data_IF_552549219653
#
_entry.id   IF_552549219653
#
_cell.length_a   1.000
_cell.length_b   1.000
_cell.length_c   1.000
_cell.angle_alpha   90.00
_cell.angle_beta   90.00
_cell.angle_gamma   90.00
#
_symmetry.space_group_name_H-M   'P 1'
#
loop_
_entity.id
_entity.type
_entity.pdbx_description
1 polymer ?
#
# COMPACT_ATOMS: atom_id res chain seq x y z
N UNK A 1 19.42 -11.72 19.06
CA UNK A 1 17.79 -11.58 19.54
C UNK A 1 16.80 -12.46 18.79
N UNK A 2 16.55 -14.36 19.51
CA UNK A 2 15.93 -14.99 18.91
C UNK A 2 14.88 -14.86 19.31
N UNK A 3 13.82 -14.35 18.43
CA UNK A 3 12.02 -14.07 18.61
C UNK A 3 11.25 -15.36 18.83
N UNK A 4 10.86 -15.35 20.17
CA UNK A 4 10.25 -16.72 20.64
C UNK A 4 8.70 -17.08 19.25
N UNK A 5 9.33 -18.07 18.71
CA UNK A 5 8.17 -19.16 17.60
C UNK A 5 6.80 -18.73 18.03
N UNK A 6 6.39 -19.27 19.55
CA UNK A 6 5.59 -19.31 19.97
C UNK A 6 3.94 -18.42 20.21
N UNK A 7 4.39 -16.74 19.98
CA UNK A 7 3.62 -15.63 20.28
C UNK A 7 3.44 -15.57 18.75
N UNK A 8 4.28 -15.92 17.88
CA UNK A 8 3.98 -16.31 16.30
C UNK A 8 2.81 -17.01 15.97
N UNK A 9 2.71 -17.75 16.46
CA UNK A 9 2.39 -18.94 16.20
C UNK A 9 0.92 -18.69 16.91
N UNK A 10 0.46 -18.45 18.03
CA UNK A 10 -0.52 -17.61 18.58
C UNK A 10 -1.57 -16.44 17.83
N UNK A 11 -0.50 -15.36 17.49
CA UNK A 11 -1.38 -14.83 16.52
C UNK A 11 -2.21 -15.29 15.30
N UNK A 12 -0.85 -16.09 14.56
CA UNK A 12 -1.17 -16.42 13.54
C UNK A 12 -2.34 -17.45 13.86
N UNK A 13 -2.83 -18.05 14.92
CA UNK A 13 -3.81 -19.14 15.05
C UNK A 13 -5.03 -18.20 15.28
N UNK A 14 -4.98 -17.13 16.02
CA UNK A 14 -5.95 -16.24 16.32
C UNK A 14 -6.49 -15.60 14.60
N UNK A 15 -5.80 -15.14 13.86
CA UNK A 15 -6.08 -14.73 12.63
C UNK A 15 -7.08 -16.14 11.99
N UNK A 16 -6.43 -17.13 11.90
CA UNK A 16 -7.21 -18.00 11.06
C UNK A 16 -8.53 -18.48 11.76
N UNK A 17 -8.95 -18.36 13.16
CA UNK A 17 -9.91 -18.67 13.91
C UNK A 17 -10.72 -17.50 13.66
N UNK A 18 -9.92 -16.02 13.57
CA UNK A 18 -11.10 -15.12 13.33
C UNK A 18 -10.22 -13.93 12.43
N UNK A 19 -10.58 -13.77 11.17
CA UNK A 19 -9.67 -13.30 10.38
C UNK A 19 -10.14 -11.06 10.79
N UNK A 20 -11.06 -11.82 10.72
CA UNK A 20 -11.39 -9.59 11.42
C UNK A 20 -11.78 -9.11 12.80
N UNK A 21 -11.66 -10.09 13.37
CA UNK A 21 -12.06 -9.92 15.00
C UNK A 21 -10.65 -10.45 16.10
N UNK A 22 -10.35 -11.55 15.74
CA UNK A 22 -9.33 -12.28 16.57
C UNK A 22 -8.02 -11.72 16.92
N UNK A 23 -7.43 -10.72 15.46
CA UNK A 23 -6.39 -9.67 15.75
C UNK A 23 -6.58 -8.46 16.55
N UNK A 24 -8.23 -8.15 16.82
CA UNK A 24 -8.40 -6.85 17.65
C UNK A 24 -8.09 -7.19 18.64
N UNK A 25 -8.66 -8.18 19.03
CA UNK A 25 -8.21 -8.84 20.26
C UNK A 25 -6.73 -8.87 21.05
N UNK A 26 -6.02 -9.03 20.03
CA UNK A 26 -4.44 -8.88 20.41
C UNK A 26 -3.78 -7.63 20.11
N UNK A 27 -4.30 -6.36 19.78
CA UNK A 27 -3.59 -5.12 19.48
C UNK A 27 -4.39 -4.84 18.21
N UNK A 28 -5.08 -3.30 18.61
CA UNK A 28 -5.82 -2.84 17.47
C UNK A 28 -4.82 -1.96 15.94
N UNK A 29 -3.57 -1.52 16.63
CA UNK A 29 -2.96 -1.21 15.52
C UNK A 29 -2.32 -2.61 14.80
N UNK A 30 -1.56 -3.66 14.97
CA UNK A 30 -1.08 -4.09 14.33
C UNK A 30 -2.14 -4.90 13.49
N UNK A 31 -3.69 -5.30 13.97
CA UNK A 31 -4.86 -6.05 13.52
C UNK A 31 -5.09 -4.65 11.94
N UNK A 32 -4.62 -3.46 12.66
CA UNK A 32 -4.92 -2.69 11.69
C UNK A 32 -3.74 -2.84 10.36
N UNK A 33 -2.40 -2.59 10.44
CA UNK A 33 -1.06 -3.14 9.67
C UNK A 33 -1.61 -3.94 8.97
N UNK A 34 -1.72 -5.44 9.62
CA UNK A 34 -2.03 -6.61 8.97
C UNK A 34 -3.44 -6.58 7.71
N UNK A 35 -4.46 -6.01 8.06
CA UNK A 35 -5.59 -5.69 7.36
C UNK A 35 -5.35 -4.49 6.29
N UNK A 36 -4.45 -3.72 6.66
CA UNK A 36 -3.83 -2.47 5.19
C UNK A 36 -3.29 -3.15 4.13
N UNK A 37 -2.45 -3.86 4.70
CA UNK A 37 -1.27 -4.90 3.75
C UNK A 37 -1.83 -5.65 2.53
N UNK A 38 -3.10 -6.65 2.96
CA UNK A 38 -3.92 -6.57 1.44
C UNK A 38 -4.56 -5.86 0.53
N UNK A 39 -4.77 -4.74 1.36
CA UNK A 39 -5.22 -3.36 0.42
C UNK A 39 -4.51 -3.06 -0.34
N UNK A 40 -2.95 -2.97 0.31
CA UNK A 40 -1.55 -2.08 -0.91
C UNK A 40 -1.39 -2.44 -1.90
N UNK A 41 -2.42 -3.24 -2.49
CA UNK A 41 -1.94 -4.28 -4.38
C UNK A 41 -2.93 -2.95 -4.54
N UNK A 42 -4.10 -2.40 -4.51
CA UNK A 42 -4.66 -1.42 -4.76
C UNK A 42 -3.77 -0.59 -5.59
N UNK A 43 -3.44 0.89 -4.65
CA UNK A 43 -3.01 2.12 -4.99
C UNK A 43 -1.69 1.64 -5.58
N UNK A 44 -0.70 0.46 -5.67
CA UNK A 44 -0.02 -0.21 -5.99
C UNK A 44 -0.02 -0.06 -7.79
N UNK A 45 -1.31 -0.60 -7.63
CA UNK A 45 -1.83 -1.22 -9.30
C UNK A 45 -2.01 0.25 -10.07
N UNK A 46 -1.90 1.03 -9.37
CA UNK A 46 -2.63 2.17 -9.91
C UNK A 46 -1.33 3.36 -10.56
N UNK A 47 -0.24 3.05 -9.72
CA UNK A 47 1.38 3.55 -9.75
C UNK A 47 1.61 2.33 -10.71
N UNK A 48 1.91 1.39 -11.34
CA UNK A 48 2.59 0.55 -11.45
C UNK A 48 2.11 0.14 -13.39
N UNK A 49 0.86 -0.41 -13.15
CA UNK A 49 -0.07 -0.46 -14.17
C UNK A 49 -0.10 0.60 -15.72
N UNK A 50 0.04 1.88 -15.40
CA UNK A 50 -0.09 2.95 -16.39
C UNK A 50 1.50 2.94 -17.08
N UNK A 51 2.81 2.33 -16.03
CA UNK A 51 3.56 1.87 -17.08
C UNK A 51 4.31 0.86 -17.23
N UNK A 52 3.44 -0.11 -16.96
CA UNK A 52 3.69 -1.60 -17.14
C UNK A 52 3.83 -2.11 -18.90
N UNK A 53 3.81 -0.97 -19.84
CA UNK A 53 3.55 -1.17 -21.14
C UNK A 53 5.13 -1.49 -21.25
N UNK A 54 5.70 -2.19 -22.25
CA UNK A 54 7.23 -2.65 -22.09
C UNK A 54 8.20 -3.30 -21.18
N UNK A 55 7.88 -4.01 -20.24
CA UNK A 55 8.34 -4.00 -19.30
C UNK A 55 8.50 -5.49 -19.34
N UNK A 56 10.33 -6.09 -18.76
CA UNK A 56 10.77 -7.44 -19.28
C UNK A 56 9.51 -8.68 -18.75
N UNK A 57 8.50 -8.09 -17.34
CA UNK A 57 7.60 -9.15 -16.66
C UNK A 57 6.14 -8.42 -16.57
N UNK A 58 5.21 -9.34 -16.93
CA UNK A 58 4.14 -8.67 -16.87
C UNK A 58 3.63 -8.16 -15.26
N UNK A 59 3.36 -7.07 -15.76
CA UNK A 59 2.87 -6.35 -13.95
C UNK A 59 1.75 -7.19 -12.81
N UNK A 60 0.38 -7.20 -14.24
CA UNK A 60 -0.63 -8.21 -13.57
C UNK A 60 -0.11 -9.13 -12.47
N UNK A 61 0.37 -10.39 -12.61
CA UNK A 61 0.72 -11.17 -11.52
C UNK A 61 1.16 -10.95 -10.34
N UNK A 62 1.95 -9.93 -10.23
CA UNK A 62 2.60 -9.50 -9.43
C UNK A 62 2.25 -8.72 -8.64
N UNK A 63 1.62 -7.60 -8.94
CA UNK A 63 0.20 -6.69 -8.36
C UNK A 63 -0.58 -7.37 -8.01
N UNK A 64 -1.37 -8.89 -8.19
CA UNK A 64 -2.75 -9.53 -7.50
C UNK A 64 -1.82 -10.67 -6.53
N UNK A 65 -0.17 -10.88 -6.60
CA UNK A 65 0.42 -11.56 -5.62
C UNK A 65 0.81 -10.76 -4.67
N UNK A 66 0.89 -9.51 -4.62
CA UNK A 66 1.39 -8.23 -3.44
C UNK A 66 -0.16 -8.15 -2.53
N UNK A 67 -1.07 -8.67 -2.57
CA UNK A 67 -2.19 -8.58 -2.10
C UNK A 67 -2.16 -9.98 -1.34
N UNK A 68 -1.12 -10.73 -1.64
CA UNK A 68 -1.57 -12.38 -0.67
C UNK A 68 -0.03 -12.17 -0.15
N UNK A 69 1.10 -12.03 -0.55
CA UNK A 69 2.58 -12.43 -0.57
C UNK A 69 3.09 -10.75 -0.13
N UNK A 70 2.84 -9.53 -0.23
CA UNK A 70 2.99 -8.39 0.26
C UNK A 70 4.59 -8.13 -0.74
N UNK A 71 5.53 -7.52 -0.19
CA UNK A 71 6.74 -7.54 -1.18
C UNK A 71 7.56 -8.41 -1.76
N UNK A 72 7.32 -9.57 -1.02
CA UNK A 72 8.07 -10.62 -1.58
C UNK A 72 7.52 -10.84 -2.68
N UNK A 73 6.13 -10.62 -3.09
CA UNK A 73 5.96 -10.65 -4.70
C UNK A 73 6.43 -9.81 -5.11
N UNK A 74 6.31 -8.78 -5.34
CA UNK A 74 6.30 -7.20 -5.27
C UNK A 74 7.67 -6.80 -5.87
N UNK A 75 8.59 -7.38 -4.96
CA UNK A 75 10.17 -7.04 -5.07
C UNK A 75 10.71 -7.95 -6.31
N UNK A 76 10.02 -8.77 -6.65
CA UNK A 76 10.29 -9.82 -7.86
C UNK A 76 10.06 -8.61 -9.31
N UNK A 77 8.85 -8.34 -9.09
CA UNK A 77 8.71 -7.35 -10.25
C UNK A 77 9.24 -6.21 -10.11
N UNK A 78 9.58 -5.67 -9.05
CA UNK A 78 10.74 -4.26 -8.74
C UNK A 78 12.01 -4.33 -9.40
N UNK A 79 12.66 -5.57 -8.95
CA UNK A 79 13.74 -5.72 -9.46
C UNK A 79 13.96 -5.73 -11.16
N UNK A 80 13.41 -6.05 -11.77
CA UNK A 80 13.05 -6.05 -13.21
C UNK A 80 12.47 -4.91 -13.94
N UNK A 81 11.89 -3.92 -13.29
CA UNK A 81 11.28 -2.78 -13.67
C UNK A 81 12.82 -2.22 -14.07
N UNK A 82 12.85 -1.89 -15.72
CA UNK A 82 13.63 -0.73 -16.19
C UNK A 82 13.07 0.44 -15.70
N UNK A 83 14.18 1.24 -15.46
CA UNK A 83 14.18 2.67 -15.14
C UNK A 83 13.43 3.52 -15.96
N UNK A 84 11.75 4.01 -15.88
CA UNK A 84 11.21 4.56 -17.09
C UNK A 84 11.69 5.76 -17.04
N UNK A 85 12.81 6.07 -16.84
CA UNK A 85 13.26 7.23 -17.01
C UNK A 85 13.39 7.67 -18.63
N UNK A 86 13.37 6.75 -19.20
CA UNK A 86 13.68 7.34 -21.20
C UNK A 86 11.94 7.41 -21.98
N UNK A 87 10.74 7.06 -20.66
CA UNK A 87 9.09 7.43 -21.71
C UNK A 87 8.31 7.94 -20.78
N UNK A 88 9.29 9.34 -19.74
CA UNK A 88 8.29 10.29 -18.90
C UNK A 88 7.85 11.04 -20.23
N UNK A 89 7.37 10.83 -21.31
CA UNK A 89 6.25 11.36 -21.97
C UNK A 89 4.98 11.68 -21.21
N UNK A 90 4.36 12.15 -21.48
CA UNK A 90 2.74 12.30 -20.86
C UNK A 90 1.86 11.58 -21.78
N UNK A 91 1.57 10.51 -21.19
CA UNK A 91 0.51 9.78 -21.58
C UNK A 91 -1.54 10.12 -21.62
N UNK A 92 -1.75 9.26 -22.23
CA UNK A 92 -3.39 9.59 -22.52
C UNK A 92 -3.93 8.31 -22.03
N UNK A 93 -5.53 8.05 -21.71
CA UNK A 93 -6.11 6.84 -21.58
C UNK A 93 -6.14 5.68 -22.51
N UNK A 94 -6.03 6.34 -23.90
CA UNK A 94 -5.98 5.63 -25.39
C UNK A 94 -4.97 4.78 -25.04
N UNK A 95 -3.52 5.30 -24.60
CA UNK A 95 -2.34 4.46 -24.25
C UNK A 95 -2.13 3.29 -23.07
N UNK A 96 -3.04 3.08 -22.57
CA UNK A 96 -3.62 2.25 -21.31
C UNK A 96 -4.25 1.09 -21.60
N UNK A 97 -4.30 0.01 -20.97
CA UNK A 97 -4.98 -1.41 -21.23
C UNK A 97 -6.53 -1.00 -20.46
N UNK A 98 -7.57 -1.41 -20.93
CA UNK A 98 -8.81 -1.35 -20.67
C UNK A 98 -8.78 -1.32 -19.15
N UNK A 99 -8.69 -2.05 -18.16
CA UNK A 99 -8.91 -2.55 -17.03
C UNK A 99 -8.16 -1.28 -16.16
N UNK A 100 -7.05 -0.70 -16.56
CA UNK A 100 -5.72 0.47 -15.79
C UNK A 100 -6.55 1.41 -16.34
N UNK A 101 -7.53 1.88 -17.67
CA UNK A 101 -8.40 3.36 -18.14
C UNK A 101 -9.72 2.99 -17.11
N UNK A 102 -10.48 2.10 -17.09
CA UNK A 102 -11.34 1.86 -16.95
C UNK A 102 -11.77 1.83 -15.18
N UNK A 103 -10.93 1.38 -13.98
CA UNK A 103 -10.39 0.92 -13.05
C UNK A 103 -9.74 1.35 -12.22
N UNK A 104 -9.02 1.36 -12.60
CA UNK A 104 -7.51 2.01 -11.68
C UNK A 104 -7.43 3.32 -11.89
N UNK A 105 -7.78 4.16 -12.76
CA UNK A 105 -7.60 5.80 -13.20
C UNK A 105 -9.08 5.79 -12.49
N UNK A 106 -10.47 5.26 -12.34
CA UNK A 106 -11.54 5.65 -11.98
C UNK A 106 -11.22 6.43 -10.34
N UNK A 107 -11.52 7.57 -10.38
CA UNK A 107 -11.79 8.41 -9.25
C UNK A 107 -13.14 7.74 -8.72
N UNK A 108 -13.85 6.86 -8.79
CA UNK A 108 -15.27 6.19 -7.67
C UNK A 108 -14.71 5.01 -6.98
N UNK A 109 -14.07 4.66 -7.57
CA UNK A 109 -13.12 3.35 -7.10
C UNK A 109 -12.15 3.51 -6.21
N UNK A 110 -11.62 4.30 -6.57
CA UNK A 110 -10.48 5.45 -5.79
C UNK A 110 -10.43 5.92 -4.45
N UNK A 111 -11.97 6.74 -4.66
CA UNK A 111 -12.56 7.15 -3.54
C UNK A 111 -13.56 5.77 -2.58
N UNK A 112 -14.12 4.79 -3.10
CA UNK A 112 -14.71 3.69 -2.72
C UNK A 112 -13.44 2.81 -1.84
N UNK A 113 -12.49 2.62 -2.21
CA UNK A 113 -11.03 2.33 -1.59
C UNK A 113 -10.38 3.11 -0.23
N UNK A 114 -10.35 4.69 -0.76
CA UNK A 114 -10.01 5.33 0.48
C UNK A 114 -11.09 5.06 1.63
N UNK A 115 -12.55 5.22 1.31
CA UNK A 115 -13.72 5.07 2.13
C UNK A 115 -13.20 3.55 2.82
N UNK A 116 -12.96 2.68 1.78
CA UNK A 116 -13.03 1.43 2.53
C UNK A 116 -11.43 1.36 3.62
N UNK A 117 -10.25 2.40 3.37
CA UNK A 117 -9.21 2.53 4.49
C UNK A 117 -10.34 2.99 5.90
N UNK A 118 -10.92 3.88 6.17
CA UNK A 118 -11.45 4.16 6.57
C UNK A 118 -12.30 3.40 7.66
N UNK A 119 -13.21 2.24 6.43
CA UNK A 119 -14.32 2.02 7.42
C UNK A 119 -12.67 0.50 8.53
N UNK A 120 -11.93 0.09 7.47
CA UNK A 120 -10.68 -0.63 8.08
C UNK A 120 -10.14 0.11 9.64
N UNK A 121 -9.99 1.22 9.32
CA UNK A 121 -9.61 2.12 10.83
C UNK A 121 -10.56 1.46 11.71
N UNK A 122 -12.00 1.72 11.52
CA UNK A 122 -13.19 1.94 12.14
C UNK A 122 -12.84 0.50 12.87
N UNK A 123 -13.48 -0.29 11.98
CA UNK A 123 -14.01 -2.06 12.58
C UNK A 123 -12.29 -2.40 13.09
N UNK A 124 -11.17 -2.23 13.19
CA UNK A 124 -9.83 -2.88 13.57
C UNK A 124 -9.97 -1.98 14.93
N UNK A 125 -11.05 -1.34 15.24
CA UNK A 125 -10.80 -0.47 16.84
C UNK A 125 -9.55 0.79 16.53
N UNK A 126 -8.75 0.59 15.44
CA UNK A 126 -7.54 2.04 15.35
C UNK A 126 -8.01 3.01 16.04
N UNK A 127 -8.84 3.89 15.09
CA UNK A 127 -9.31 5.15 15.14
C UNK A 127 -9.88 5.37 16.79
N UNK A 128 -10.53 4.36 17.13
CA UNK A 128 -10.57 4.97 19.06
C UNK A 128 -9.48 4.31 19.46
N UNK A 129 -9.08 3.77 19.61
CA UNK A 129 -7.66 3.51 20.07
C UNK A 129 -6.52 4.58 19.92
N UNK A 130 -6.69 5.02 18.92
CA UNK A 130 -5.86 6.28 18.67
C UNK A 130 -6.82 7.44 19.28
N UNK A 131 -7.82 7.80 19.68
CA UNK A 131 -8.12 8.69 20.77
C UNK A 131 -8.67 8.55 21.93
N UNK A 132 -8.44 7.80 22.41
CA UNK A 132 -8.79 6.80 23.96
C UNK A 132 -7.86 6.46 24.64
N UNK A 133 -6.68 5.75 23.86
CA UNK A 133 -5.56 4.83 24.79
C UNK A 133 -4.66 4.82 23.79
N UNK A 134 -4.11 5.93 23.05
CA UNK A 134 -2.89 5.94 22.20
C UNK A 134 -1.38 5.05 22.68
N UNK A 135 -1.30 5.96 24.19
CA UNK A 135 -0.15 5.18 25.04
C UNK A 135 0.15 3.43 24.56
N UNK A 136 -1.11 2.99 25.17
CA UNK A 136 -1.62 1.91 25.47
C UNK A 136 -1.11 0.47 24.21
N UNK A 137 -2.11 1.18 22.86
CA UNK A 137 -2.02 0.77 21.57
C UNK A 137 -0.98 0.45 21.64
N UNK A 138 0.21 1.55 21.55
CA UNK A 138 1.56 1.73 20.80
C UNK A 138 2.35 0.60 21.79
N UNK A 139 2.25 0.80 22.90
CA UNK A 139 3.32 -0.09 23.97
C UNK A 139 2.93 -1.53 23.91
N UNK A 140 1.88 -2.00 23.99
CA UNK A 140 1.28 -3.10 23.46
C UNK A 140 2.17 -3.71 21.91
N UNK A 141 1.87 -2.75 20.80
CA UNK A 141 2.22 -3.04 19.66
C UNK A 141 3.85 -3.10 19.53
N UNK A 142 4.56 -2.17 20.51
CA UNK A 142 5.89 -2.48 20.55
C UNK A 142 6.84 -4.14 20.62
N UNK A 143 5.49 -4.19 22.15
CA UNK A 143 6.10 -5.52 22.88
C UNK A 143 5.77 -6.79 22.17
N UNK A 144 4.60 -6.32 21.24
CA UNK A 144 4.70 -7.76 20.00
C UNK A 144 5.61 -7.48 18.98
N UNK A 145 6.17 -6.50 18.60
CA UNK A 145 7.18 -6.10 17.55
C UNK A 145 8.29 -6.59 18.06
N UNK A 146 8.54 -6.45 18.87
CA UNK A 146 10.17 -7.34 19.39
C UNK A 146 10.21 -9.02 20.16
N UNK A 147 8.13 -9.45 19.99
CA UNK A 147 8.25 -10.70 20.73
C UNK A 147 7.51 -11.73 19.53
N UNK A 148 7.14 -11.53 18.66
CA UNK A 148 6.26 -11.97 17.41
C UNK A 148 7.07 -11.31 16.13
N UNK A 149 7.29 -12.25 15.38
CA UNK A 149 8.20 -12.04 13.94
C UNK A 149 6.97 -11.96 12.98
N UNK A 150 5.70 -12.29 12.64
CA UNK A 150 5.16 -11.68 12.00
C UNK A 150 4.64 -10.61 11.92
N UNK A 151 5.06 -9.95 13.40
CA UNK A 151 4.35 -8.70 13.68
C UNK A 151 5.71 -7.81 12.95
N UNK A 152 6.66 -8.00 13.47
CA UNK A 152 7.93 -7.37 12.56
C UNK A 152 8.32 -7.41 11.28
N UNK A 153 7.90 -8.65 10.64
CA UNK A 153 7.83 -8.70 9.45
C UNK A 153 6.70 -7.88 8.72
N UNK A 154 5.45 -7.86 9.41
CA UNK A 154 4.35 -7.01 8.62
C UNK A 154 4.53 -5.64 8.52
N UNK A 155 5.45 -4.76 9.80
CA UNK A 155 5.91 -3.56 9.79
C UNK A 155 6.92 -3.23 9.07
N UNK A 156 8.18 -3.99 8.51
CA UNK A 156 8.78 -4.01 7.70
C UNK A 156 8.21 -4.27 6.01
N UNK A 157 7.52 -5.04 5.72
CA UNK A 157 6.58 -4.80 4.70
C UNK A 157 5.12 -3.69 4.41
N UNK A 158 5.38 -3.48 5.18
CA UNK A 158 4.64 -1.71 5.29
C UNK A 158 5.20 -0.75 4.98
N UNK A 159 6.61 -0.53 5.29
CA UNK A 159 7.38 0.27 5.21
C UNK A 159 8.49 0.15 4.06
N UNK A 160 8.74 -1.01 3.48
CA UNK A 160 9.18 -1.14 1.80
C UNK A 160 8.28 -1.05 1.04
N UNK A 161 6.74 -1.22 1.39
CA UNK A 161 5.76 -1.24 0.05
C UNK A 161 5.53 0.52 0.44
N UNK A 162 5.32 1.12 1.05
CA UNK A 162 5.35 2.50 1.40
C UNK A 162 6.10 3.32 0.59
N UNK A 163 7.73 3.56 0.88
CA UNK A 163 8.88 3.98 0.42
C UNK A 163 8.78 3.05 -1.38
N UNK A 164 8.14 2.00 -1.90
CA UNK A 164 8.29 2.12 -3.39
C UNK A 164 6.86 2.07 -3.46
N UNK A 165 5.77 2.72 -3.22
CA UNK A 165 5.07 3.55 -3.83
C UNK A 165 5.26 5.09 -3.60
N UNK A 166 6.08 5.99 -2.92
CA UNK A 166 6.37 7.40 -2.77
C UNK A 166 7.28 7.21 -3.91
N UNK A 167 8.43 5.72 -4.15
CA UNK A 167 9.17 5.85 -5.74
C UNK A 167 8.56 6.38 -7.01
N UNK A 168 7.73 5.41 -6.48
CA UNK A 168 7.09 5.45 -8.14
C UNK A 168 5.92 6.70 -8.54
N UNK A 169 5.96 7.80 -7.29
CA UNK A 169 4.66 8.89 -7.63
C UNK A 169 5.64 9.81 -8.32
N UNK A 170 6.58 10.35 -8.49
CA UNK A 170 6.93 10.74 -9.61
C UNK A 170 6.83 10.61 -10.84
N UNK A 171 7.58 9.65 -11.22
CA UNK A 171 6.41 9.17 -12.32
C UNK A 171 5.40 9.01 -12.77
N UNK A 172 4.79 8.39 -12.23
CA UNK A 172 3.33 8.67 -12.25
C UNK A 172 2.93 10.26 -12.05
N UNK A 173 3.04 11.01 -11.80
CA UNK A 173 2.93 12.53 -12.03
C UNK A 173 3.34 13.06 -13.34
N UNK A 174 4.78 12.87 -13.74
CA UNK A 174 5.27 13.13 -15.13
C UNK A 174 4.36 12.23 -16.11
N UNK A 175 3.68 11.15 -16.25
CA UNK A 175 2.70 10.77 -16.90
C UNK A 175 1.98 11.55 -16.85
N UNK A 176 1.39 12.31 -16.34
CA UNK A 176 0.12 13.04 -16.00
C UNK A 176 0.55 14.46 -16.29
N UNK A 177 1.67 14.93 -17.38
CA UNK A 177 1.70 16.35 -17.45
C UNK A 177 2.70 17.02 -16.48
N UNK A 178 2.88 16.82 -14.96
CA UNK A 178 2.91 17.43 -14.09
C UNK A 178 4.93 17.12 -13.99
N UNK A 179 5.48 18.18 -14.96
CA UNK A 179 7.06 18.12 -15.62
C UNK A 179 7.80 18.75 -13.93
N UNK A 180 6.94 19.45 -12.17
CA UNK A 180 8.32 20.14 -11.72
C UNK A 180 8.04 18.98 -10.46
N UNK A 181 9.87 18.37 -10.93
CA UNK A 181 10.03 17.53 -9.87
C UNK A 181 9.98 17.72 -8.60
N UNK A 182 10.13 19.16 -8.35
CA UNK A 182 9.51 19.41 -6.26
C UNK A 182 8.50 18.88 -5.91
N UNK A 183 7.51 19.35 -6.66
CA UNK A 183 6.01 19.22 -6.10
C UNK A 183 5.82 17.82 -6.30
N UNK A 184 6.47 16.99 -7.11
CA UNK A 184 6.18 15.38 -7.51
C UNK A 184 7.14 14.30 -6.45
N UNK A 185 8.06 15.73 -5.90
CA UNK A 185 8.69 14.90 -4.49
C UNK A 185 8.43 15.03 -3.16
N UNK A 186 7.91 16.35 -3.21
CA UNK A 186 6.94 16.30 -2.10
C UNK A 186 5.36 15.68 -1.95
N UNK A 187 5.06 15.39 -3.19
CA UNK A 187 4.09 14.66 -2.82
C UNK A 187 4.34 13.29 -2.97
N UNK A 188 5.29 13.07 -3.44
CA UNK A 188 5.60 11.50 -2.82
C UNK A 188 6.08 11.42 -1.19
N UNK A 189 6.88 12.29 -0.59
CA UNK A 189 7.59 12.50 0.96
C UNK A 189 6.31 12.60 1.95
N UNK A 190 4.98 12.88 1.24
CA UNK A 190 3.84 13.53 1.96
C UNK A 190 3.32 12.11 1.84
N UNK A 191 3.03 11.28 1.24
CA UNK A 191 2.07 9.85 1.31
C UNK A 191 3.41 9.05 2.52
N UNK A 192 4.19 9.24 2.79
CA UNK A 192 5.32 8.80 3.67
C UNK A 192 4.72 9.12 5.35
N UNK A 193 4.44 10.08 5.36
CA UNK A 193 3.66 10.83 6.54
C UNK A 193 2.32 10.19 7.47
N UNK A 194 1.69 9.62 6.50
CA UNK A 194 0.18 8.93 6.65
C UNK A 194 0.87 7.80 5.91
N UNK A 195 1.68 6.38 6.36
CA UNK A 195 1.55 5.06 5.55
C UNK A 195 0.49 4.88 5.62
N UNK A 196 -0.22 3.77 4.26
CA UNK A 196 -1.47 4.20 3.76
C UNK A 196 -2.64 5.21 3.58
N UNK A 197 -2.60 5.98 4.48
CA UNK A 197 -3.93 6.61 4.25
C UNK A 197 -3.15 7.86 3.08
N UNK A 198 -1.90 8.63 2.95
CA UNK A 198 -0.91 9.44 1.91
C UNK A 198 -1.51 8.78 0.74
N UNK A 199 -0.67 7.52 0.66
CA UNK A 199 -0.91 6.79 -0.71
C UNK A 199 -2.44 6.52 -1.17
N UNK A 200 -3.53 6.13 -0.26
CA UNK A 200 -4.54 6.24 -1.21
C UNK A 200 -5.53 7.89 -1.21
N UNK A 201 -4.70 8.50 -0.15
CA UNK A 201 -5.32 10.29 -0.64
C UNK A 201 -4.41 10.14 -1.93
N UNK A 202 -3.53 9.94 -2.16
CA UNK A 202 -2.65 10.44 -3.58
C UNK A 202 -3.22 9.94 -4.87
N UNK A 203 -3.96 8.47 -4.74
CA UNK A 203 -4.52 8.11 -5.57
C UNK A 203 -5.71 8.64 -5.99
N UNK A 204 -6.23 8.93 -5.28
CA UNK A 204 -7.67 9.73 -5.08
C UNK A 204 -7.46 11.45 -5.68
N UNK A 205 -6.60 12.08 -5.39
CA UNK A 205 -6.43 13.29 -5.82
C UNK A 205 -5.44 13.76 -6.90
N UNK A 206 -4.61 12.75 -7.18
CA UNK A 206 -3.68 13.06 -8.32
C UNK A 206 -4.43 13.51 -9.38
N UNK A 207 -4.03 14.36 -10.68
CA UNK A 207 -4.39 15.01 -11.58
C UNK A 207 -5.08 12.77 -13.09
N UNK A 208 -6.31 13.44 -13.63
CA UNK A 208 -6.69 12.44 -14.22
C UNK A 208 -5.69 12.71 -15.34
N UNK A 209 -5.36 11.88 -15.89
CA UNK A 209 -5.61 11.23 -17.73
C UNK A 209 -6.06 12.09 -18.55
N UNK A 210 -5.92 12.86 -19.16
CA UNK A 210 -6.30 12.91 -20.75
C UNK A 210 -6.88 11.69 -21.55
N UNK A 211 -7.76 12.15 -22.21
CA UNK A 211 -8.59 11.51 -22.81
C UNK A 211 -7.90 11.17 -24.33
N UNK A 212 -7.17 11.83 -24.99
CA UNK A 212 -6.66 11.63 -26.48
C UNK A 212 -5.36 12.54 -25.91
#
# INVERSE_FOLDING_TARGET
>A
MTIPAENSEQILNAFFSDPNYGLNNINNLFSFIWQILGLYALPLACLIMPGARNQKLPATPFVIGTAFGGYGILGIYASTLKKQQEEDVPMTKSDLGWFTANVLENKLVNAGAFAFLFYLSYTTGFANALTTQPEEMIQGYMDLFQSAAIVAASSFDLFILSTVAASLIPGDLKRRGVVDSQKANLAALSTLLLPAFGLFAYVLLRPTMEEE
#
